data_IF_642914525715
#
_entry.id   IF_642914525715
#
_cell.length_a   1.000
_cell.length_b   1.000
_cell.length_c   1.000
_cell.angle_alpha   90.00
_cell.angle_beta   90.00
_cell.angle_gamma   90.00
#
_symmetry.space_group_name_H-M   'P 1'
#
loop_
_entity.id
_entity.type
_entity.pdbx_description
1 polymer ?
#
# COMPACT_ATOMS: atom_id res chain seq x y z
N UNK A 1 -40.67 52.09 -25.48
CA UNK A 1 -40.96 50.55 -25.02
C UNK A 1 -41.00 49.78 -25.62
N UNK A 2 -40.01 49.09 -25.59
CA UNK A 2 -39.06 47.45 -25.88
C UNK A 2 -38.14 47.04 -25.11
N UNK A 3 -38.87 46.35 -24.22
CA UNK A 3 -37.62 45.40 -23.44
C UNK A 3 -36.80 44.02 -24.39
N UNK A 4 -36.12 44.33 -24.16
CA UNK A 4 -34.79 42.99 -24.99
C UNK A 4 -34.34 42.15 -23.45
N UNK A 5 -35.53 41.01 -23.67
CA UNK A 5 -35.18 40.17 -22.32
C UNK A 5 -34.02 39.77 -23.04
N UNK A 6 -32.89 40.07 -22.18
CA UNK A 6 -31.71 38.79 -21.97
C UNK A 6 -32.47 37.39 -21.45
N UNK A 7 -32.44 36.19 -22.40
CA UNK A 7 -32.86 35.01 -21.77
C UNK A 7 -31.86 34.22 -22.58
N UNK A 8 -30.31 34.86 -21.71
CA UNK A 8 -29.35 33.82 -21.95
C UNK A 8 -29.74 32.20 -20.81
N UNK A 9 -29.49 31.61 -21.74
CA UNK A 9 -30.07 29.97 -20.96
C UNK A 9 -28.75 29.94 -20.78
N UNK A 10 -28.22 30.07 -19.41
CA UNK A 10 -27.11 29.48 -18.49
C UNK A 10 -26.77 27.70 -18.63
N UNK A 11 -26.64 27.60 -20.02
CA UNK A 11 -26.35 26.07 -19.95
C UNK A 11 -24.84 25.69 -19.22
N UNK A 12 -25.12 25.91 -18.44
CA UNK A 12 -24.21 25.45 -17.17
C UNK A 12 -24.59 24.18 -17.23
N UNK A 13 -23.61 23.37 -18.15
CA UNK A 13 -23.87 21.77 -18.59
C UNK A 13 -22.18 21.81 -18.69
N UNK A 14 -21.63 22.16 -17.43
CA UNK A 14 -20.48 21.29 -17.12
C UNK A 14 -20.72 19.65 -17.57
N UNK A 15 -20.13 18.56 -18.27
CA UNK A 15 -20.87 17.19 -17.82
C UNK A 15 -19.71 16.54 -16.90
N UNK A 16 -19.90 16.08 -15.79
CA UNK A 16 -19.64 15.10 -15.08
C UNK A 16 -18.06 14.24 -15.58
N UNK A 17 -17.45 14.19 -14.93
CA UNK A 17 -16.50 12.79 -15.64
C UNK A 17 -14.94 13.03 -16.01
N UNK A 18 -14.42 14.25 -15.28
CA UNK A 18 -12.91 13.52 -15.16
C UNK A 18 -13.04 12.86 -14.18
N UNK A 19 -13.65 11.77 -14.21
CA UNK A 19 -12.76 10.32 -13.46
C UNK A 19 -11.61 10.34 -14.37
N UNK A 20 -10.74 10.90 -13.39
CA UNK A 20 -9.13 10.56 -13.60
C UNK A 20 -9.01 8.79 -13.89
N UNK A 21 -8.84 8.69 -15.01
CA UNK A 21 -8.49 7.34 -14.86
C UNK A 21 -7.91 6.61 -14.27
N UNK A 22 -8.08 5.76 -12.62
CA UNK A 22 -6.79 5.12 -11.82
C UNK A 22 -5.99 4.22 -13.04
N UNK A 23 -4.93 4.54 -13.16
CA UNK A 23 -4.20 4.32 -13.54
C UNK A 23 -3.22 2.90 -12.53
N UNK A 24 -3.78 1.78 -12.78
CA UNK A 24 -3.58 0.35 -11.68
C UNK A 24 -2.07 1.08 -11.84
N UNK A 25 -1.32 0.81 -12.77
CA UNK A 25 0.30 0.99 -12.71
C UNK A 25 1.32 1.93 -12.07
N UNK A 26 0.35 2.89 -11.98
CA UNK A 26 0.66 4.66 -11.57
C UNK A 26 0.57 4.36 -10.16
N UNK A 27 -0.58 3.60 -9.77
CA UNK A 27 -0.91 2.94 -8.23
C UNK A 27 -0.12 2.36 -7.60
N UNK A 28 0.12 1.27 -8.24
CA UNK A 28 1.36 0.31 -7.61
C UNK A 28 2.81 0.70 -7.55
N UNK A 29 3.08 1.27 -8.71
CA UNK A 29 4.05 2.31 -8.27
C UNK A 29 4.44 3.17 -7.10
N UNK A 30 3.59 3.97 -7.07
CA UNK A 30 3.53 4.69 -5.89
C UNK A 30 3.11 4.30 -4.86
N UNK A 31 2.64 3.13 -4.52
CA UNK A 31 2.75 2.41 -3.04
C UNK A 31 4.19 1.75 -2.50
N UNK A 32 4.81 1.26 -4.00
CA UNK A 32 6.81 0.87 -3.87
C UNK A 32 7.51 2.09 -3.53
N UNK A 33 7.59 3.36 -3.81
CA UNK A 33 7.81 4.35 -3.37
C UNK A 33 7.67 4.91 -2.43
N UNK A 34 6.39 4.71 -1.94
CA UNK A 34 6.29 5.01 0.03
C UNK A 34 6.78 4.16 0.62
N UNK A 35 6.60 2.62 0.42
CA UNK A 35 7.03 1.52 0.75
C UNK A 35 8.69 1.48 1.08
N UNK A 36 8.89 1.80 0.35
CA UNK A 36 10.73 1.90 -0.01
C UNK A 36 11.29 3.22 1.46
N UNK A 37 10.15 4.03 1.06
CA UNK A 37 10.82 5.03 2.13
C UNK A 37 11.05 5.11 3.60
N UNK A 38 8.92 3.79 3.89
CA UNK A 38 8.71 3.58 5.26
C UNK A 38 9.56 2.88 5.66
N UNK A 39 10.10 1.38 4.59
CA UNK A 39 11.15 0.32 4.86
C UNK A 39 12.52 1.02 5.58
N UNK A 40 13.44 2.31 4.98
CA UNK A 40 14.07 2.83 5.18
C UNK A 40 14.02 3.07 6.66
N UNK A 41 12.77 4.24 6.72
CA UNK A 41 12.90 4.75 8.03
C UNK A 41 13.08 3.68 9.50
N UNK A 42 11.84 2.61 9.19
CA UNK A 42 11.36 1.83 10.42
C UNK A 42 12.77 0.69 10.40
N UNK A 43 13.38 0.14 9.01
CA UNK A 43 14.89 -0.68 9.37
C UNK A 43 15.92 0.39 10.00
N UNK A 44 15.93 1.68 9.94
CA UNK A 44 16.96 2.31 10.76
C UNK A 44 16.80 2.62 12.12
N UNK A 45 15.34 2.83 12.18
CA UNK A 45 15.25 2.63 13.73
C UNK A 45 15.33 1.26 14.76
N UNK A 46 14.92 0.24 13.85
CA UNK A 46 14.96 -0.83 14.20
C UNK A 46 16.44 -1.49 14.54
N UNK A 47 17.59 -1.31 13.84
CA UNK A 47 18.99 -1.33 13.15
C UNK A 47 19.44 -0.59 14.96
N UNK A 48 19.34 0.55 14.59
CA UNK A 48 19.70 1.55 15.59
C UNK A 48 19.77 0.68 17.34
N UNK A 49 18.38 0.28 17.53
CA UNK A 49 17.85 -0.26 19.08
C UNK A 49 19.09 -1.54 19.07
N UNK A 50 18.84 -2.54 17.73
CA UNK A 50 19.35 -3.83 18.24
C UNK A 50 20.76 -4.21 18.07
N UNK A 51 21.78 -3.40 16.91
CA UNK A 51 22.96 -3.06 16.95
C UNK A 51 23.43 -2.32 18.26
N UNK A 52 22.77 -1.40 19.05
CA UNK A 52 22.80 -0.88 20.42
C UNK A 52 23.05 -1.99 21.39
N UNK A 53 22.36 -2.44 21.18
CA UNK A 53 21.56 -4.19 22.23
C UNK A 53 23.17 -4.75 22.14
N UNK A 54 23.14 -5.32 20.60
CA UNK A 54 24.65 -6.18 20.90
C UNK A 54 25.72 -5.61 21.08
N UNK A 55 25.57 -4.16 20.37
CA UNK A 55 26.75 -3.56 21.11
C UNK A 55 27.42 -3.66 22.13
N UNK A 56 26.25 -3.34 23.65
CA UNK A 56 26.58 -3.51 24.92
C UNK A 56 26.94 -4.99 25.37
N UNK A 57 26.49 -5.96 24.47
CA UNK A 57 26.59 -7.24 24.79
C UNK A 57 28.16 -8.25 24.35
N UNK A 58 28.82 -7.11 23.74
CA UNK A 58 29.86 -7.49 23.29
C UNK A 58 29.69 -8.27 21.52
N UNK A 59 28.66 -8.29 21.23
CA UNK A 59 28.53 -9.34 19.89
C UNK A 59 28.35 -8.35 18.66
N UNK A 60 28.55 -8.65 17.34
CA UNK A 60 28.32 -7.74 16.68
C UNK A 60 27.25 -8.29 15.24
N UNK A 61 26.17 -7.71 14.75
CA UNK A 61 25.32 -7.79 14.35
C UNK A 61 26.17 -8.09 12.97
N UNK A 62 25.62 -9.63 12.25
CA UNK A 62 26.04 -9.54 10.57
C UNK A 62 25.40 -9.11 9.75
N UNK A 63 26.58 -8.80 8.84
CA UNK A 63 26.40 -7.38 7.77
C UNK A 63 24.77 -7.07 6.77
N UNK A 64 24.41 -8.65 6.52
CA UNK A 64 23.34 -8.51 5.74
C UNK A 64 21.90 -8.65 6.53
N UNK A 65 22.15 -8.22 8.21
CA UNK A 65 20.46 -7.87 8.67
C UNK A 65 19.99 -6.73 8.63
N UNK A 66 21.01 -5.90 8.01
CA UNK A 66 19.97 -4.53 8.01
C UNK A 66 19.22 -4.49 6.53
N UNK A 67 19.84 -5.19 5.67
CA UNK A 67 19.01 -5.31 4.21
C UNK A 67 17.85 -6.05 4.49
N UNK A 68 18.33 -7.44 5.00
CA UNK A 68 17.31 -8.57 5.34
C UNK A 68 15.95 -7.70 5.94
N UNK A 69 16.49 -6.99 7.24
CA UNK A 69 15.57 -6.10 7.55
C UNK A 69 14.27 -5.49 7.00
N UNK A 70 15.19 -4.32 6.18
CA UNK A 70 14.81 -3.38 4.99
C UNK A 70 13.54 -4.43 4.36
N UNK A 71 14.50 -5.13 3.29
CA UNK A 71 13.52 -6.04 2.63
C UNK A 71 11.97 -6.49 3.00
N UNK A 72 12.32 -7.21 4.60
CA UNK A 72 11.13 -7.82 5.42
C UNK A 72 10.12 -6.41 5.60
N UNK A 73 10.52 -4.78 5.90
CA UNK A 73 9.56 -4.34 5.96
C UNK A 73 8.79 -3.50 4.99
N UNK A 74 9.88 -3.72 3.66
CA UNK A 74 9.36 -3.44 2.26
C UNK A 74 8.45 -3.93 1.81
N UNK A 75 8.28 -5.43 1.62
CA UNK A 75 7.32 -6.11 1.77
C UNK A 75 6.28 -6.48 2.41
N UNK A 76 6.35 -6.32 4.07
CA UNK A 76 4.94 -5.73 4.69
C UNK A 76 4.23 -4.87 4.49
N UNK A 77 4.83 -3.81 4.23
CA UNK A 77 4.36 -2.51 3.48
C UNK A 77 3.02 -2.74 2.42
N UNK A 78 4.12 -3.31 1.11
CA UNK A 78 3.44 -3.27 0.01
C UNK A 78 2.32 -4.37 -0.01
N UNK A 79 2.58 -5.55 0.90
CA UNK A 79 1.27 -6.71 1.21
C UNK A 79 -0.18 -5.54 2.18
N UNK A 80 0.36 -5.38 2.86
CA UNK A 80 -0.60 -4.66 3.57
C UNK A 80 -1.13 -3.41 2.98
N UNK A 81 -0.50 -2.60 1.92
CA UNK A 81 -1.39 -1.85 1.19
C UNK A 81 -2.22 -2.66 -0.33
N UNK A 82 -1.63 -3.88 -0.39
CA UNK A 82 -2.42 -4.01 -1.28
C UNK A 82 -3.75 -5.40 -0.76
N UNK A 83 -3.57 -5.46 0.37
CA UNK A 83 -4.53 -6.25 1.49
C UNK A 83 -5.92 -4.55 1.69
N UNK A 84 -5.60 -3.63 1.93
CA UNK A 84 -6.20 -2.42 2.32
C UNK A 84 -6.99 -2.24 1.02
N UNK A 85 -6.65 -1.64 -0.06
CA UNK A 85 -7.12 -1.81 -1.87
C UNK A 85 -8.26 -2.96 -1.97
N UNK A 86 -7.24 -4.42 -1.79
CA UNK A 86 -8.84 -5.17 -2.38
C UNK A 86 -10.27 -4.98 -0.96
N UNK A 87 -9.52 -5.14 -0.28
CA UNK A 87 -11.10 -5.04 1.15
C UNK A 87 -11.85 -3.69 0.88
N UNK A 88 -10.88 -2.20 0.30
CA UNK A 88 -12.12 -1.24 0.07
C UNK A 88 -12.55 -1.78 -0.95
N UNK A 89 -12.33 -2.75 -2.35
CA UNK A 89 -12.96 -2.87 -3.75
C UNK A 89 -13.72 -3.69 -2.94
N UNK A 90 -13.66 -5.36 -2.42
CA UNK A 90 -14.67 -5.74 -1.87
C UNK A 90 -15.84 -4.86 -1.62
N UNK A 91 -16.26 -3.91 -0.86
CA UNK A 91 -16.94 -3.38 -0.35
C UNK A 91 -18.08 -2.83 -1.31
N UNK A 92 -17.48 -2.49 -2.47
CA UNK A 92 -17.94 -1.53 -3.94
C UNK A 92 -18.02 -3.11 -4.95
N UNK A 93 -17.62 -3.55 -4.96
CA UNK A 93 -17.57 -4.91 -6.23
C UNK A 93 -18.71 -5.81 -5.62
N UNK A 94 -19.47 -5.65 -7.04
CA UNK A 94 -20.90 -6.88 -6.37
C UNK A 94 -20.07 -8.35 -6.08
N UNK A 95 -20.98 -8.76 -5.29
CA UNK A 95 -20.41 -10.84 -5.24
C UNK A 95 -20.14 -11.56 -6.14
N UNK A 96 -21.07 -11.52 -7.23
CA UNK A 96 -20.82 -12.07 -8.25
C UNK A 96 -19.42 -11.80 -9.31
N UNK A 97 -19.01 -10.74 -9.27
CA UNK A 97 -17.57 -10.16 -9.86
C UNK A 97 -16.59 -10.18 -9.07
N UNK A 98 -16.91 -10.22 -7.86
CA UNK A 98 -15.59 -10.67 -6.93
C UNK A 98 -15.15 -11.63 -6.79
N UNK A 99 -16.55 -12.98 -6.92
CA UNK A 99 -15.81 -14.03 -7.18
C UNK A 99 -15.34 -14.41 -8.18
N UNK A 100 -15.90 -13.68 -9.64
CA UNK A 100 -15.01 -14.29 -11.31
C UNK A 100 -13.50 -14.03 -10.81
N UNK A 101 -12.70 -13.12 -9.55
CA UNK A 101 -11.42 -12.93 -9.73
C UNK A 101 -10.65 -13.35 -8.27
N UNK A 102 -11.49 -14.41 -7.71
CA UNK A 102 -11.15 -15.42 -6.40
C UNK A 102 -10.54 -14.24 -5.50
N UNK A 103 -11.12 -13.10 -5.26
CA UNK A 103 -10.92 -12.15 -4.59
C UNK A 103 -10.70 -12.44 -3.35
N UNK A 104 -11.58 -13.10 -2.75
CA UNK A 104 -11.07 -13.84 -1.28
C UNK A 104 -10.45 -14.90 -0.76
N UNK A 105 -9.79 -15.67 -1.84
CA UNK A 105 -8.65 -16.37 -2.28
C UNK A 105 -7.40 -15.67 -2.03
N UNK A 106 -7.45 -14.31 -3.01
CA UNK A 106 -6.06 -13.68 -3.36
C UNK A 106 -6.09 -12.69 -1.73
N UNK A 107 -6.85 -12.23 -1.13
CA UNK A 107 -6.65 -11.58 0.49
C UNK A 107 -6.18 -12.51 1.36
N UNK A 108 -7.01 -13.91 1.40
CA UNK A 108 -6.12 -14.78 1.95
C UNK A 108 -4.93 -15.25 2.00
N UNK A 109 -4.62 -15.06 0.72
CA UNK A 109 -2.66 -15.32 0.24
C UNK A 109 -2.21 -14.72 0.39
N UNK A 110 -2.47 -13.14 0.21
CA UNK A 110 -1.36 -12.29 0.94
C UNK A 110 -1.63 -12.31 2.40
N UNK A 111 -2.49 -12.35 3.23
CA UNK A 111 -2.80 -12.38 4.69
C UNK A 111 -1.79 -13.37 5.13
N UNK A 112 -1.79 -14.65 4.69
CA UNK A 112 -0.74 -15.69 5.27
C UNK A 112 0.67 -15.38 4.49
N UNK A 113 1.01 -14.66 3.45
CA UNK A 113 2.10 -13.82 3.05
C UNK A 113 2.83 -12.76 4.06
N UNK A 114 1.92 -11.91 4.19
CA UNK A 114 2.45 -11.21 5.75
C UNK A 114 2.76 -11.67 7.30
N UNK A 115 2.09 -12.90 7.38
CA UNK A 115 1.90 -13.31 8.47
C UNK A 115 3.59 -14.30 8.41
N UNK A 116 3.73 -14.93 7.47
CA UNK A 116 4.94 -15.29 7.09
C UNK A 116 6.14 -14.59 7.37
N UNK A 117 6.12 -13.44 6.59
CA UNK A 117 7.34 -12.38 6.94
C UNK A 117 7.65 -11.83 8.14
N UNK A 118 6.60 -12.00 8.96
CA UNK A 118 6.35 -11.83 11.04
C UNK A 118 7.15 -13.46 11.36
N UNK A 119 6.69 -14.27 11.20
CA UNK A 119 7.14 -15.80 11.16
C UNK A 119 8.76 -15.91 11.29
N UNK A 120 9.27 -15.66 9.79
CA UNK A 120 10.35 -15.83 9.73
C UNK A 120 11.52 -15.01 10.22
N UNK A 121 10.91 -14.05 11.36
CA UNK A 121 12.04 -13.33 12.06
C UNK A 121 12.20 -13.83 12.92
N UNK A 122 11.58 -15.04 13.57
CA UNK A 122 11.60 -15.54 15.19
C UNK A 122 12.37 -16.49 15.68
N UNK A 123 13.28 -16.69 14.28
CA UNK A 123 14.70 -17.79 14.50
C UNK A 123 15.89 -16.87 14.85
N UNK A 124 15.88 -15.54 15.40
CA UNK A 124 17.08 -15.12 15.89
C UNK A 124 17.35 -14.93 17.36
#
# INVERSE_FOLDING_TARGET
MRKLFLWMPLMFVAPYTAVAEVNPELMIYKIQEECRGFADVITRAKWTYVSGKMKASGKSVGSGVYESLRAVQFEQCVVANQMQILKSLRDTVPPDEWRKVDGDKILEELSVRLQNTVGGLGGF
#
